data_IF_095713906976
#
_entry.id   IF_095713906976
#
_cell.length_a   1.000
_cell.length_b   1.000
_cell.length_c   1.000
_cell.angle_alpha   90.00
_cell.angle_beta   90.00
_cell.angle_gamma   90.00
#
_symmetry.space_group_name_H-M   'P 1'
#
loop_
_entity.id
_entity.type
_entity.pdbx_description
1 polymer ?
#
# COMPACT_ATOMS: atom_id res chain seq x y z
N UNK A 1 4.88 -23.57 -17.54
CA UNK A 1 4.05 -22.55 -16.45
C UNK A 1 4.47 -23.73 -15.41
N UNK A 2 4.56 -23.68 -13.92
CA UNK A 2 4.53 -24.52 -12.78
C UNK A 2 3.93 -23.75 -11.98
N UNK A 3 2.90 -24.53 -11.01
CA UNK A 3 2.15 -24.09 -9.28
C UNK A 3 2.91 -24.14 -8.36
N UNK A 4 2.90 -22.98 -8.08
CA UNK A 4 3.96 -22.78 -6.65
C UNK A 4 3.42 -23.74 -5.84
N UNK A 5 4.28 -24.30 -4.52
CA UNK A 5 3.93 -25.45 -3.62
C UNK A 5 3.38 -24.83 -2.99
N UNK A 6 3.50 -23.77 -2.36
CA UNK A 6 3.39 -22.92 -1.07
C UNK A 6 1.52 -21.87 -1.55
N UNK A 7 1.67 -21.25 -2.26
CA UNK A 7 0.50 -20.26 -2.31
C UNK A 7 -0.92 -20.77 -3.57
N UNK A 8 0.00 -21.84 -4.73
CA UNK A 8 -0.77 -22.29 -5.30
C UNK A 8 -0.90 -21.77 -6.50
N UNK A 9 0.25 -20.29 -6.55
CA UNK A 9 0.06 -19.45 -7.95
C UNK A 9 0.57 -20.23 -9.12
N UNK A 10 0.40 -19.71 -10.33
CA UNK A 10 0.66 -20.43 -11.47
C UNK A 10 2.08 -18.70 -12.17
N UNK A 11 3.04 -19.82 -12.36
CA UNK A 11 4.53 -18.98 -12.51
C UNK A 11 5.14 -19.61 -13.59
N UNK A 12 5.26 -18.50 -14.65
CA UNK A 12 6.19 -18.78 -16.11
C UNK A 12 7.04 -19.65 -15.92
N UNK A 13 7.63 -20.68 -16.64
CA UNK A 13 8.91 -21.48 -16.75
C UNK A 13 10.06 -21.16 -16.77
N UNK A 14 10.05 -19.56 -16.88
CA UNK A 14 11.15 -18.33 -17.16
C UNK A 14 11.50 -18.26 -15.73
N UNK A 15 10.82 -17.95 -14.56
CA UNK A 15 10.84 -17.77 -13.11
C UNK A 15 11.38 -19.04 -12.17
N UNK A 16 12.15 -18.94 -11.78
CA UNK A 16 12.89 -19.99 -11.15
C UNK A 16 11.89 -19.64 -9.09
N UNK A 17 11.63 -18.85 -9.52
CA UNK A 17 10.84 -18.17 -7.79
C UNK A 17 9.50 -17.94 -8.39
N UNK A 18 8.72 -17.50 -7.04
CA UNK A 18 7.11 -17.54 -7.07
C UNK A 18 7.50 -15.92 -6.99
N UNK A 19 6.87 -14.65 -8.07
CA UNK A 19 6.93 -13.70 -7.95
C UNK A 19 5.46 -13.53 -6.58
N UNK A 20 4.57 -14.24 -6.67
CA UNK A 20 4.26 -14.07 -4.90
C UNK A 20 4.33 -14.22 -3.91
N UNK A 21 5.35 -15.07 -3.84
CA UNK A 21 5.63 -15.26 -2.31
C UNK A 21 6.88 -15.79 -2.00
N UNK A 22 8.25 -15.78 -2.85
CA UNK A 22 9.69 -16.22 -2.84
C UNK A 22 9.66 -17.48 -3.00
N UNK A 23 8.47 -18.50 -2.78
CA UNK A 23 9.19 -19.71 -3.06
C UNK A 23 9.78 -19.98 -4.26
N UNK A 24 10.92 -21.00 -3.91
CA UNK A 24 11.60 -21.14 -5.81
C UNK A 24 10.61 -22.39 -6.19
N UNK A 25 11.23 -23.29 -7.50
CA UNK A 25 10.27 -24.30 -8.05
C UNK A 25 10.47 -25.70 -7.24
N UNK A 26 11.56 -25.86 -6.13
CA UNK A 26 11.87 -26.55 -5.36
C UNK A 26 11.62 -26.93 -4.01
N UNK A 27 10.74 -25.49 -3.85
CA UNK A 27 9.85 -25.75 -2.47
C UNK A 27 10.49 -24.67 -1.29
N UNK A 28 12.00 -24.31 -1.71
CA UNK A 28 12.85 -23.37 -0.34
C UNK A 28 12.24 -22.20 -0.70
N UNK A 29 11.86 -21.87 0.92
CA UNK A 29 10.99 -20.33 1.08
C UNK A 29 12.66 -19.36 1.40
N UNK A 30 12.31 -18.37 1.02
CA UNK A 30 12.90 -17.30 1.04
C UNK A 30 12.20 -16.22 2.47
N UNK A 31 12.69 -16.32 3.75
CA UNK A 31 12.14 -15.42 4.78
C UNK A 31 12.45 -13.82 4.65
N UNK A 32 13.20 -13.47 3.98
CA UNK A 32 13.32 -11.81 3.38
C UNK A 32 12.95 -11.78 2.23
N UNK A 33 11.89 -12.30 1.70
CA UNK A 33 11.96 -12.23 0.28
C UNK A 33 10.18 -10.89 0.80
N UNK A 34 10.38 -10.00 -0.40
CA UNK A 34 9.71 -9.09 -0.51
C UNK A 34 9.33 -8.59 -1.80
N UNK A 35 8.11 -8.89 -2.18
CA UNK A 35 7.48 -9.05 -3.30
C UNK A 35 7.37 -7.43 -3.81
N UNK A 36 8.11 -6.68 -4.79
CA UNK A 36 7.92 -5.25 -5.28
C UNK A 36 6.81 -5.42 -5.80
N UNK A 37 5.27 -4.64 -5.01
CA UNK A 37 4.60 -4.33 -4.99
C UNK A 37 4.55 -2.82 -5.61
N UNK A 38 4.27 -3.10 -7.45
CA UNK A 38 4.58 -1.95 -8.24
C UNK A 38 3.44 -0.79 -7.67
N UNK A 39 3.70 -0.26 -6.55
CA UNK A 39 2.91 1.29 -6.24
C UNK A 39 3.42 2.22 -7.16
N UNK A 40 2.43 2.22 -7.86
CA UNK A 40 3.09 3.05 -8.58
C UNK A 40 3.17 4.85 -8.38
N UNK A 41 3.90 5.52 -8.96
CA UNK A 41 4.75 6.88 -9.03
C UNK A 41 4.64 7.37 -7.22
N UNK A 42 5.25 7.35 -6.54
CA UNK A 42 5.26 7.88 -5.37
C UNK A 42 4.87 9.52 -5.37
N UNK A 43 3.94 10.57 -5.32
CA UNK A 43 3.49 11.62 -5.33
C UNK A 43 4.12 12.27 -3.73
N UNK A 44 5.58 12.18 -3.54
CA UNK A 44 6.02 12.83 -2.43
C UNK A 44 5.95 13.96 -2.00
N UNK A 45 5.22 14.83 -2.84
CA UNK A 45 4.33 16.33 -2.61
C UNK A 45 2.99 15.53 -1.34
N UNK A 46 1.92 14.41 -1.76
CA UNK A 46 0.98 14.40 -1.70
C UNK A 46 1.24 14.11 -0.03
N UNK A 47 2.29 13.17 0.32
CA UNK A 47 2.31 12.43 1.59
C UNK A 47 3.28 13.44 2.80
N UNK A 48 3.58 14.61 1.81
CA UNK A 48 4.23 15.71 2.72
C UNK A 48 2.87 16.61 3.44
N UNK A 49 2.06 16.53 2.42
CA UNK A 49 0.86 17.67 2.99
C UNK A 49 0.53 16.84 3.90
N UNK A 50 -0.22 15.56 3.90
CA UNK A 50 -0.42 14.91 4.89
C UNK A 50 0.18 15.24 6.33
N UNK A 51 1.56 14.64 6.00
CA UNK A 51 2.44 14.60 7.38
C UNK A 51 2.68 16.00 7.66
N UNK A 52 2.20 17.19 7.11
CA UNK A 52 2.66 18.90 7.52
C UNK A 52 1.25 19.52 8.58
N UNK A 53 0.35 18.75 8.02
CA UNK A 53 -1.08 19.19 9.03
C UNK A 53 -1.93 18.40 9.53
N UNK A 54 -1.45 16.89 9.63
CA UNK A 54 -1.61 15.93 10.53
C UNK A 54 -2.06 16.61 11.94
N UNK A 55 -2.89 15.95 12.50
CA UNK A 55 -3.30 15.90 13.68
C UNK A 55 -4.34 15.18 14.14
N UNK A 56 -3.79 14.46 15.20
CA UNK A 56 -4.57 12.45 15.51
C UNK A 56 -5.57 13.18 16.45
N UNK A 57 -6.30 12.93 16.16
CA UNK A 57 -7.99 13.16 16.40
C UNK A 57 -8.35 12.51 17.57
N UNK A 58 -7.41 11.27 18.58
CA UNK A 58 -7.36 10.57 19.79
C UNK A 58 -6.70 10.81 20.53
N UNK A 59 -5.19 11.36 20.21
CA UNK A 59 -3.77 12.03 21.26
C UNK A 59 -4.05 13.29 21.24
N UNK A 60 -4.16 14.18 20.12
CA UNK A 60 -3.32 14.90 19.47
C UNK A 60 -2.11 15.48 19.22
N UNK A 61 -1.60 14.36 18.86
CA UNK A 61 0.42 14.51 18.59
C UNK A 61 -0.32 14.50 17.07
N UNK A 62 0.57 15.31 16.65
CA UNK A 62 0.88 15.69 15.36
C UNK A 62 2.30 15.10 14.25
N UNK A 63 2.84 14.29 15.34
CA UNK A 63 3.72 12.74 14.84
C UNK A 63 2.94 12.18 13.51
N UNK A 64 3.19 11.86 11.86
CA UNK A 64 2.88 10.85 11.64
C UNK A 64 3.81 9.94 10.83
N UNK A 65 3.39 8.86 10.19
CA UNK A 65 3.94 8.05 9.42
C UNK A 65 2.56 7.99 7.85
N UNK A 66 3.22 8.10 7.27
CA UNK A 66 2.50 8.65 5.62
C UNK A 66 2.88 7.55 4.77
N UNK A 67 2.08 6.14 4.28
CA UNK A 67 3.00 5.76 3.36
C UNK A 67 1.78 4.87 2.45
N UNK A 68 1.79 4.35 1.50
CA UNK A 68 0.57 3.96 0.01
C UNK A 68 0.56 2.64 0.63
N UNK A 69 -0.30 1.87 0.60
CA UNK A 69 -0.73 1.02 0.53
C UNK A 69 -1.87 0.18 -0.31
N UNK A 70 -1.18 -0.92 -0.79
CA UNK A 70 -2.14 -1.62 -1.82
C UNK A 70 -2.98 -2.48 -1.71
N UNK A 71 -4.25 -2.37 -1.55
CA UNK A 71 -5.22 -3.52 -0.87
C UNK A 71 -4.82 -4.86 -1.70
N UNK A 72 -4.05 -5.63 -1.34
CA UNK A 72 -4.10 -7.13 -2.32
C UNK A 72 -5.29 -7.80 -2.05
N UNK A 73 -6.02 -7.65 -3.32
CA UNK A 73 -6.75 -8.90 -3.24
C UNK A 73 -6.74 -10.07 -3.45
N UNK A 74 -7.56 -11.04 -2.48
CA UNK A 74 -7.46 -12.20 -1.74
C UNK A 74 -7.82 -12.81 -3.11
N UNK A 75 -7.16 -13.96 -3.90
CA UNK A 75 -7.94 -15.33 -4.88
C UNK A 75 -7.32 -14.49 -6.42
N UNK A 76 -8.43 -14.93 -7.19
CA UNK A 76 -7.72 -15.08 -8.45
C UNK A 76 -8.40 -13.44 -9.16
N UNK A 77 -8.37 -12.22 -8.48
CA UNK A 77 -8.90 -10.84 -8.45
C UNK A 77 -7.16 -10.21 -8.82
N UNK A 78 -6.30 -10.94 -8.33
CA UNK A 78 -4.80 -10.39 -8.40
C UNK A 78 -4.08 -11.00 -9.59
N UNK A 79 -4.93 -12.00 -10.33
CA UNK A 79 -4.37 -12.32 -11.60
C UNK A 79 -4.82 -11.80 -13.16
N UNK A 80 -5.70 -10.60 -12.85
CA UNK A 80 -6.30 -9.77 -13.91
C UNK A 80 -5.60 -8.08 -13.57
N UNK A 81 -4.79 -7.82 -12.89
CA UNK A 81 -4.27 -6.66 -12.51
C UNK A 81 -5.33 -5.46 -12.60
N UNK A 82 -6.44 -5.87 -12.10
CA UNK A 82 -8.00 -4.69 -12.47
C UNK A 82 -8.46 -4.38 -11.17
N UNK A 83 -8.06 -4.59 -9.83
CA UNK A 83 -8.60 -4.51 -8.96
C UNK A 83 -7.89 -3.88 -7.62
N UNK A 84 -6.43 -4.15 -8.05
CA UNK A 84 -5.71 -2.99 -7.00
C UNK A 84 -5.92 -2.06 -6.35
N UNK A 85 -7.00 -1.78 -5.16
CA UNK A 85 -7.45 -0.62 -4.60
C UNK A 85 -6.07 -0.31 -3.97
N UNK A 86 -5.35 1.38 -4.46
CA UNK A 86 -4.38 1.85 -3.78
C UNK A 86 -5.01 3.11 -2.36
N UNK A 87 -4.43 2.60 -1.28
CA UNK A 87 -4.55 3.49 -0.23
C UNK A 87 -3.58 4.54 0.40
N UNK A 88 -3.89 5.64 0.70
CA UNK A 88 -2.87 6.53 1.57
C UNK A 88 -3.00 5.99 2.79
N UNK A 89 -1.92 5.33 3.83
CA UNK A 89 -2.18 5.61 5.37
C UNK A 89 -1.69 6.24 5.77
N UNK A 90 -2.27 6.77 6.84
CA UNK A 90 -1.52 8.04 8.02
C UNK A 90 -1.62 7.61 9.59
N UNK A 91 -0.79 6.90 10.14
CA UNK A 91 -0.30 6.56 11.45
C UNK A 91 0.17 7.39 12.24
N UNK A 92 -0.49 7.78 13.58
CA UNK A 92 -0.14 8.35 14.57
C UNK A 92 1.26 8.05 15.11
N UNK A 93 2.31 8.67 15.17
CA UNK A 93 3.49 7.96 15.69
C UNK A 93 3.25 7.62 17.19
N UNK A 94 2.46 8.23 17.53
CA UNK A 94 2.17 8.21 19.14
C UNK A 94 1.54 7.39 20.22
N UNK A 95 0.55 6.73 19.10
CA UNK A 95 -0.64 5.98 19.75
C UNK A 95 -0.72 5.19 19.05
N UNK A 96 -0.82 4.80 17.94
CA UNK A 96 -1.02 4.45 16.75
C UNK A 96 -1.99 4.36 16.05
N UNK A 97 -3.00 5.37 16.16
CA UNK A 97 -4.36 5.78 15.51
C UNK A 97 -4.25 5.67 13.87
N UNK A 98 -5.15 5.07 13.00
CA UNK A 98 -4.29 4.89 11.29
C UNK A 98 -5.60 5.22 10.43
N UNK A 99 -5.64 6.62 9.87
CA UNK A 99 -6.47 6.41 9.02
C UNK A 99 -6.05 5.83 7.69
N UNK A 100 -7.07 6.21 6.92
CA UNK A 100 -6.93 5.54 5.21
C UNK A 100 -7.66 6.41 4.15
N UNK A 101 -7.24 6.56 3.22
CA UNK A 101 -7.65 8.02 2.54
C UNK A 101 -7.45 6.88 0.74
N UNK A 102 -8.41 7.14 0.28
CA UNK A 102 -8.55 5.85 -1.36
C UNK A 102 -7.88 7.10 -2.17
N UNK A 103 -6.97 6.05 -2.78
CA UNK A 103 -5.91 7.13 -3.79
C UNK A 103 -6.39 7.41 -5.05
N UNK A 104 -7.33 6.83 -5.31
CA UNK A 104 -8.28 7.42 -6.96
C UNK A 104 -8.69 8.76 -6.13
N UNK A 105 -9.65 9.05 -5.38
CA UNK A 105 -10.49 10.18 -4.94
C UNK A 105 -8.95 10.86 -4.59
N UNK A 106 -7.91 10.86 -4.38
CA UNK A 106 -7.00 11.48 -3.54
C UNK A 106 -6.32 12.16 -5.50
N UNK A 107 -5.92 11.45 -6.16
CA UNK A 107 -5.72 11.52 -7.76
C UNK A 107 -6.25 12.50 -8.32
N UNK A 108 -7.53 12.07 -8.41
CA UNK A 108 -8.84 13.42 -9.10
C UNK A 108 -8.63 14.79 -8.30
N UNK A 109 -8.56 14.84 -7.25
CA UNK A 109 -8.90 15.93 -6.60
C UNK A 109 -7.48 17.30 -7.10
N UNK A 110 -8.24 18.04 -8.03
CA UNK A 110 -6.79 19.08 -8.16
C UNK A 110 -6.63 20.25 -6.98
N UNK A 111 -7.45 19.78 -5.89
CA UNK A 111 -7.21 20.78 -4.46
C UNK A 111 -7.41 19.50 -3.40
N UNK A 112 -6.23 19.38 -3.00
CA UNK A 112 -6.15 18.22 -1.56
C UNK A 112 -5.72 18.83 -0.72
N UNK A 113 -5.26 20.46 -0.53
CA UNK A 113 -5.38 20.85 0.14
C UNK A 113 -6.59 21.33 0.63
N UNK A 114 -7.56 21.73 0.03
CA UNK A 114 -8.92 21.95 0.54
C UNK A 114 -9.83 20.68 1.25
N UNK A 115 -9.28 19.60 1.20
CA UNK A 115 -10.01 18.48 1.65
C UNK A 115 -9.01 18.58 3.43
N UNK A 116 -7.84 18.77 3.83
CA UNK A 116 -6.74 18.76 4.53
C UNK A 116 -6.75 19.82 5.15
N UNK A 117 -7.58 20.81 4.61
CA UNK A 117 -8.19 22.04 5.50
C UNK A 117 -9.74 21.46 6.06
N UNK A 118 -10.37 20.58 5.58
CA UNK A 118 -11.72 20.34 6.00
C UNK A 118 -11.50 19.48 7.07
N UNK A 119 -10.32 18.44 7.01
CA UNK A 119 -10.24 17.13 7.91
C UNK A 119 -9.09 17.48 9.35
N UNK A 120 -8.27 18.36 8.66
CA UNK A 120 -7.13 18.86 9.76
C UNK A 120 -7.30 20.16 9.88
N UNK A 121 -7.83 21.14 9.32
CA UNK A 121 -8.27 22.55 9.57
C UNK A 121 -8.88 22.98 10.29
N UNK A 122 -8.84 22.98 11.82
CA UNK A 122 -9.40 23.35 13.09
C UNK A 122 -9.63 22.27 13.87
#
# INVERSE_FOLDING_TARGET
MWTCSKCRESVEDSFQVCWSCGTSVDGVEDPNFKPEIDVGVQDTSLEDEFRSRFRCCKCRSTTASVDWIAGTGTGPSRLLNWQIKQFLSVSCGHCGYTEFYNADVLNERSKIGDLLDLIYGR
#
